data_IF_657136802392
#
_entry.id   IF_657136802392
#
_cell.length_a   1.000
_cell.length_b   1.000
_cell.length_c   1.000
_cell.angle_alpha   90.00
_cell.angle_beta   90.00
_cell.angle_gamma   90.00
#
_symmetry.space_group_name_H-M   'P 1'
#
loop_
_entity.id
_entity.type
_entity.pdbx_description
1 polymer ?
2 water ?
#
# COMPACT_ATOMS: atom_id res chain seq x y z
N UNK A 13 17.26 18.78 17.11
CA UNK A 13 16.61 18.98 18.41
C UNK A 13 15.65 17.85 18.62
N UNK A 14 16.14 16.60 18.49
CA UNK A 14 15.44 15.40 18.81
C UNK A 14 15.88 14.93 20.18
N UNK A 15 14.99 14.97 21.17
CA UNK A 15 15.34 14.50 22.51
C UNK A 15 14.73 13.14 22.73
N UNK A 16 15.50 12.29 23.37
CA UNK A 16 14.95 11.02 23.85
C UNK A 16 13.75 11.33 24.69
N UNK A 17 12.75 10.49 24.58
CA UNK A 17 11.50 10.61 25.28
C UNK A 17 11.64 9.96 26.63
N UNK A 18 10.72 10.26 27.54
CA UNK A 18 10.75 9.56 28.83
C UNK A 18 9.64 8.53 28.82
N UNK A 19 9.93 7.33 29.32
CA UNK A 19 8.86 6.33 29.48
C UNK A 19 7.66 6.97 30.16
N UNK A 20 6.48 6.71 29.65
CA UNK A 20 5.26 7.15 30.31
C UNK A 20 4.71 8.43 29.70
N UNK A 21 5.55 9.10 28.94
CA UNK A 21 5.13 10.35 28.34
C UNK A 21 4.17 10.00 27.21
N UNK A 22 4.48 8.98 26.44
CA UNK A 22 3.59 8.62 25.34
C UNK A 22 3.27 7.14 25.43
N UNK A 23 2.31 6.78 26.25
CA UNK A 23 1.98 5.36 26.41
C UNK A 23 1.26 4.81 25.18
N UNK A 24 0.66 5.70 24.37
CA UNK A 24 -0.07 5.31 23.21
C UNK A 24 0.79 5.14 21.95
N UNK A 25 2.08 5.23 22.04
CA UNK A 25 2.94 4.95 20.94
C UNK A 25 2.80 3.47 20.57
N UNK A 26 2.82 3.18 19.29
CA UNK A 26 2.78 1.83 18.83
C UNK A 26 3.86 1.61 17.83
N UNK A 27 4.50 0.45 17.91
CA UNK A 27 5.44 0.06 16.88
C UNK A 27 4.87 -1.16 16.17
N UNK A 28 5.01 -1.20 14.86
CA UNK A 28 4.62 -2.38 14.10
C UNK A 28 5.86 -3.26 13.80
N UNK A 29 5.69 -4.56 13.94
CA UNK A 29 6.75 -5.51 13.61
C UNK A 29 6.19 -6.71 12.93
N UNK A 30 7.12 -7.46 12.29
CA UNK A 30 6.78 -8.72 11.69
C UNK A 30 6.55 -9.60 12.87
N UNK A 31 5.75 -10.62 12.68
CA UNK A 31 5.30 -11.44 13.80
C UNK A 31 6.40 -12.07 14.65
N UNK A 32 6.35 -11.81 15.94
CA UNK A 32 7.28 -12.37 16.85
C UNK A 32 8.71 -11.87 16.68
N UNK A 33 8.92 -10.97 15.76
CA UNK A 33 10.22 -10.38 15.53
C UNK A 33 10.26 -9.07 16.29
N UNK A 34 11.42 -8.48 16.39
CA UNK A 34 11.56 -7.29 17.25
C UNK A 34 12.07 -6.11 16.44
N UNK A 35 11.82 -6.12 15.15
CA UNK A 35 12.35 -5.09 14.28
C UNK A 35 11.17 -4.34 13.78
N UNK A 36 11.25 -3.04 13.96
CA UNK A 36 10.15 -2.14 13.72
C UNK A 36 10.16 -1.79 12.25
N UNK A 37 9.03 -1.92 11.59
CA UNK A 37 8.94 -1.40 10.23
C UNK A 37 8.12 -0.16 10.06
N UNK A 38 7.24 0.11 10.99
CA UNK A 38 6.39 1.27 10.91
C UNK A 38 5.97 1.69 12.30
N UNK A 39 5.47 2.88 12.41
CA UNK A 39 4.94 3.43 13.63
C UNK A 39 3.41 3.39 13.64
N UNK A 40 2.83 3.78 14.74
CA UNK A 40 1.39 3.81 14.87
C UNK A 40 0.94 4.38 16.21
N UNK A 41 -0.38 4.37 16.44
CA UNK A 41 -0.95 4.85 17.72
C UNK A 41 -2.15 4.06 18.17
N UNK A 42 -2.44 4.05 19.49
CA UNK A 42 -3.49 3.28 20.04
C UNK A 42 -4.75 4.08 20.19
N UNK A 43 -5.84 3.60 19.58
CA UNK A 43 -7.07 4.32 19.50
C UNK A 43 -8.03 3.92 20.63
N UNK A 44 -7.67 2.88 21.38
CA UNK A 44 -8.55 2.30 22.40
C UNK A 44 -9.10 0.99 21.95
N UNK A 45 -9.53 0.15 22.88
CA UNK A 45 -10.07 -1.16 22.54
C UNK A 45 -9.07 -2.03 21.84
N UNK A 46 -9.45 -2.58 20.71
CA UNK A 46 -8.59 -3.52 20.02
C UNK A 46 -8.01 -2.84 18.79
N UNK A 47 -7.90 -1.52 18.79
CA UNK A 47 -7.59 -0.79 17.54
C UNK A 47 -6.32 0.08 17.57
N UNK A 48 -5.54 0.00 16.53
CA UNK A 48 -4.40 0.81 16.28
C UNK A 48 -4.53 1.54 14.94
N UNK A 49 -4.08 2.77 14.95
CA UNK A 49 -4.09 3.63 13.77
C UNK A 49 -2.70 3.74 13.16
N UNK A 50 -2.60 3.59 11.85
CA UNK A 50 -1.33 3.75 11.18
C UNK A 50 -1.55 4.22 9.74
N UNK A 51 -0.49 4.23 8.93
CA UNK A 51 -0.60 4.59 7.56
C UNK A 51 -0.94 3.38 6.70
N UNK A 52 -1.78 3.58 5.70
CA UNK A 52 -2.08 2.55 4.76
C UNK A 52 -0.82 2.03 4.05
N UNK A 53 0.12 2.90 3.74
CA UNK A 53 1.30 2.45 3.01
C UNK A 53 2.16 1.48 3.83
N UNK A 54 1.92 1.45 5.11
CA UNK A 54 2.61 0.51 5.97
C UNK A 54 2.06 -0.88 5.88
N UNK A 55 0.80 -1.02 5.54
CA UNK A 55 0.09 -2.28 5.63
C UNK A 55 -0.71 -2.74 4.41
N UNK A 56 -0.82 -1.91 3.38
CA UNK A 56 -1.76 -2.20 2.30
C UNK A 56 -1.53 -3.60 1.66
N UNK A 57 -2.59 -4.38 1.59
CA UNK A 57 -2.58 -5.68 0.99
C UNK A 57 -1.79 -6.75 1.69
N UNK A 58 -1.19 -6.44 2.81
CA UNK A 58 -0.50 -7.42 3.61
C UNK A 58 -1.45 -8.45 4.28
N UNK A 59 -0.88 -9.58 4.59
CA UNK A 59 -1.50 -10.60 5.40
C UNK A 59 -1.36 -10.17 6.83
N UNK A 60 -2.47 -10.03 7.54
CA UNK A 60 -2.44 -9.47 8.88
C UNK A 60 -1.70 -10.35 9.86
N UNK A 61 -1.77 -11.64 9.67
CA UNK A 61 -1.12 -12.55 10.59
C UNK A 61 0.40 -12.42 10.53
N UNK A 62 0.93 -11.71 9.54
CA UNK A 62 2.35 -11.52 9.44
C UNK A 62 2.87 -10.46 10.44
N UNK A 63 1.95 -9.81 11.12
CA UNK A 63 2.29 -8.61 11.84
C UNK A 63 1.90 -8.64 13.27
N UNK A 64 2.67 -7.90 14.05
CA UNK A 64 2.44 -7.71 15.43
C UNK A 64 2.39 -6.27 15.67
N UNK A 65 1.92 -5.97 16.85
CA UNK A 65 1.90 -4.60 17.36
C UNK A 65 2.70 -4.68 18.70
N UNK A 66 3.47 -3.64 18.97
CA UNK A 66 3.98 -3.40 20.32
C UNK A 66 3.38 -2.13 20.89
N UNK A 67 2.41 -2.25 21.76
CA UNK A 67 1.80 -1.09 22.35
C UNK A 67 2.75 -0.53 23.46
N UNK A 68 2.79 0.79 23.56
CA UNK A 68 3.72 1.49 24.44
C UNK A 68 5.15 1.21 24.08
N UNK A 69 5.44 1.14 22.80
CA UNK A 69 6.80 0.86 22.37
C UNK A 69 7.60 2.00 22.95
N UNK A 70 8.80 1.70 23.43
CA UNK A 70 9.68 2.73 24.03
C UNK A 70 11.13 2.38 23.71
N UNK A 71 11.67 1.43 24.47
CA UNK A 71 13.01 0.93 24.24
C UNK A 71 12.90 -0.34 23.45
N UNK A 72 13.56 -0.43 22.29
CA UNK A 72 13.45 -1.62 21.44
C UNK A 72 14.47 -2.68 21.88
N UNK A 73 15.29 -2.34 22.85
CA UNK A 73 16.08 -3.35 23.49
C UNK A 73 15.48 -3.92 24.74
N UNK A 74 14.42 -3.31 25.24
CA UNK A 74 13.59 -4.00 26.21
C UNK A 74 12.13 -4.00 25.84
N UNK A 75 11.77 -4.89 24.95
CA UNK A 75 10.43 -4.91 24.38
C UNK A 75 9.46 -5.67 25.28
N UNK A 76 10.00 -6.20 26.38
CA UNK A 76 9.19 -6.81 27.42
C UNK A 76 8.27 -5.81 28.06
N UNK A 77 8.76 -4.60 28.19
CA UNK A 77 7.99 -3.55 28.83
C UNK A 77 6.80 -3.11 27.99
N UNK A 78 6.93 -3.26 26.67
CA UNK A 78 5.78 -3.06 25.78
C UNK A 78 4.92 -4.33 25.73
N UNK A 79 3.66 -4.16 25.36
CA UNK A 79 2.76 -5.29 25.20
C UNK A 79 2.61 -5.73 23.72
N UNK A 80 3.10 -6.91 23.40
CA UNK A 80 3.03 -7.50 22.09
C UNK A 80 1.67 -8.12 21.88
N UNK A 81 1.00 -7.74 20.81
CA UNK A 81 -0.28 -8.29 20.44
C UNK A 81 -0.33 -8.60 18.96
N UNK A 82 -0.84 -9.78 18.60
CA UNK A 82 -1.02 -10.13 17.21
C UNK A 82 -2.13 -9.33 16.55
N UNK A 83 -1.91 -8.99 15.29
CA UNK A 83 -2.92 -8.32 14.49
C UNK A 83 -3.85 -9.35 13.87
N UNK A 84 -5.13 -9.06 13.91
CA UNK A 84 -6.15 -9.96 13.35
C UNK A 84 -6.60 -9.54 11.95
N UNK A 85 -6.87 -8.25 11.76
CA UNK A 85 -7.25 -7.73 10.44
C UNK A 85 -6.66 -6.36 10.24
N UNK A 86 -6.58 -6.02 8.98
CA UNK A 86 -6.14 -4.68 8.54
C UNK A 86 -7.26 -4.04 7.75
N UNK A 87 -7.52 -2.76 8.00
CA UNK A 87 -8.50 -1.96 7.26
C UNK A 87 -7.86 -0.71 6.69
N UNK A 88 -7.93 -0.56 5.38
CA UNK A 88 -7.32 0.56 4.66
C UNK A 88 -8.43 1.40 4.03
N UNK A 89 -8.27 2.70 4.04
CA UNK A 89 -9.28 3.55 3.38
C UNK A 89 -9.51 3.14 1.93
N UNK A 90 -10.77 3.08 1.57
CA UNK A 90 -11.19 2.61 0.26
C UNK A 90 -10.73 3.49 -0.91
N UNK A 91 -10.39 4.76 -0.66
CA UNK A 91 -9.76 5.63 -1.65
C UNK A 91 -8.24 5.52 -1.80
N UNK A 92 -7.56 4.79 -0.92
CA UNK A 92 -6.07 4.83 -0.88
C UNK A 92 -5.52 4.13 -2.13
N UNK A 93 -4.63 4.79 -2.82
CA UNK A 93 -3.84 4.19 -3.91
C UNK A 93 -2.38 4.23 -3.59
N UNK A 94 -1.82 5.41 -3.33
CA UNK A 94 -0.39 5.53 -2.82
C UNK A 94 -0.27 6.69 -1.86
N UNK A 95 0.83 6.71 -1.15
CA UNK A 95 1.02 7.71 -0.12
C UNK A 95 0.94 9.13 -0.67
N UNK A 96 1.56 9.38 -1.82
CA UNK A 96 1.49 10.72 -2.39
C UNK A 96 0.06 11.18 -2.75
N UNK A 97 -0.83 10.25 -3.10
CA UNK A 97 -2.15 10.67 -3.52
C UNK A 97 -3.07 10.92 -2.31
N UNK A 98 -2.58 10.62 -1.11
CA UNK A 98 -3.32 10.85 0.13
C UNK A 98 -4.22 9.67 0.55
N UNK A 99 -5.12 9.96 1.45
CA UNK A 99 -5.93 8.93 2.08
C UNK A 99 -5.09 7.86 2.69
N UNK A 100 -3.95 8.26 3.25
CA UNK A 100 -2.91 7.31 3.71
C UNK A 100 -3.23 6.96 5.15
N UNK A 101 -4.18 6.08 5.31
CA UNK A 101 -4.69 5.82 6.63
C UNK A 101 -5.20 4.40 6.74
N UNK A 102 -4.96 3.80 7.87
CA UNK A 102 -5.36 2.47 8.13
C UNK A 102 -5.56 2.19 9.62
N UNK A 103 -6.41 1.24 9.88
CA UNK A 103 -6.69 0.77 11.19
C UNK A 103 -6.41 -0.75 11.31
N UNK A 104 -5.73 -1.14 12.39
CA UNK A 104 -5.50 -2.54 12.67
C UNK A 104 -6.39 -2.99 13.81
N UNK A 105 -7.02 -4.12 13.62
CA UNK A 105 -7.87 -4.74 14.65
C UNK A 105 -7.00 -5.83 15.24
N UNK A 106 -6.76 -5.70 16.53
CA UNK A 106 -5.97 -6.65 17.22
C UNK A 106 -6.81 -7.86 17.62
N UNK A 107 -6.06 -8.92 17.84
CA UNK A 107 -6.63 -10.23 18.14
C UNK A 107 -7.41 -10.24 19.45
N UNK A 108 -6.97 -9.44 20.41
CA UNK A 108 -7.57 -9.42 21.74
C UNK A 108 -7.48 -8.06 22.38
N UNK A 109 -8.21 -7.92 23.45
CA UNK A 109 -8.13 -6.72 24.27
C UNK A 109 -6.79 -6.55 24.93
N UNK A 110 -6.24 -5.36 24.80
CA UNK A 110 -5.06 -4.97 25.51
C UNK A 110 -5.34 -4.77 26.99
N UNK A 111 -4.26 -4.77 27.77
CA UNK A 111 -4.33 -4.26 29.11
C UNK A 111 -4.78 -2.83 29.06
N UNK A 112 -5.46 -2.40 30.10
CA UNK A 112 -5.98 -1.07 30.14
C UNK A 112 -4.86 -0.08 29.87
N UNK A 113 -5.13 0.83 28.98
CA UNK A 113 -4.09 1.71 28.42
C UNK A 113 -4.77 2.92 27.84
N UNK A 114 -4.10 4.03 28.05
CA UNK A 114 -4.61 5.27 27.60
C UNK A 114 -4.55 5.29 26.08
N UNK A 115 -5.49 6.00 25.49
CA UNK A 115 -5.62 6.03 24.07
C UNK A 115 -5.41 7.46 23.57
N UNK A 116 -5.04 7.62 22.32
CA UNK A 116 -4.93 8.92 21.76
C UNK A 116 -6.35 9.55 21.58
N UNK A 117 -6.40 10.90 21.60
CA UNK A 117 -7.58 11.66 21.21
C UNK A 117 -7.41 12.18 19.77
N UNK A 118 -8.35 11.86 18.91
CA UNK A 118 -8.27 12.22 17.50
C UNK A 118 -8.83 13.61 17.26
N UNK A 119 -8.11 14.34 16.40
CA UNK A 119 -8.42 15.69 16.08
C UNK A 119 -9.75 15.78 15.33
N UNK A 120 -10.45 16.89 15.46
CA UNK A 120 -11.63 17.15 14.66
C UNK A 120 -11.44 18.50 14.00
N UNK A 121 -12.36 18.90 13.14
CA UNK A 121 -12.11 20.01 12.29
C UNK A 121 -11.78 21.29 13.11
N UNK A 122 -12.50 21.46 14.19
CA UNK A 122 -12.30 22.62 14.98
C UNK A 122 -10.92 22.63 15.58
N UNK A 123 -10.42 21.49 15.99
CA UNK A 123 -9.03 21.44 16.45
C UNK A 123 -8.07 21.77 15.32
N UNK A 124 -8.33 21.27 14.12
CA UNK A 124 -7.41 21.47 13.01
C UNK A 124 -7.32 22.95 12.64
N UNK A 125 -8.43 23.63 12.71
CA UNK A 125 -8.47 25.05 12.39
C UNK A 125 -7.65 25.88 13.34
N UNK A 126 -7.37 25.39 14.53
CA UNK A 126 -6.55 26.13 15.46
C UNK A 126 -5.17 26.25 14.87
N UNK A 127 -4.80 25.31 14.02
CA UNK A 127 -3.48 25.34 13.41
C UNK A 127 -3.26 26.58 12.52
N UNK A 128 -2.13 27.26 12.73
CA UNK A 128 -1.75 28.33 11.83
C UNK A 128 -0.25 28.22 11.60
N UNK A 129 0.24 29.05 10.69
CA UNK A 129 1.61 28.96 10.34
C UNK A 129 2.53 28.98 11.57
N UNK A 130 3.35 27.94 11.66
CA UNK A 130 4.39 27.83 12.66
C UNK A 130 3.93 27.38 14.02
N UNK A 131 2.65 27.00 14.13
CA UNK A 131 2.19 26.31 15.31
C UNK A 131 3.10 25.11 15.52
N UNK A 132 3.67 24.99 16.73
CA UNK A 132 4.53 23.85 17.01
C UNK A 132 3.70 22.60 17.19
N UNK A 133 4.20 21.48 16.70
CA UNK A 133 3.51 20.21 16.77
C UNK A 133 4.54 19.23 17.18
N UNK A 134 4.15 18.12 17.79
CA UNK A 134 5.16 17.17 18.23
C UNK A 134 5.15 15.85 17.49
N UNK A 135 6.30 15.41 17.03
CA UNK A 135 6.44 14.12 16.36
C UNK A 135 7.24 13.16 17.22
N UNK A 136 6.79 11.94 17.30
CA UNK A 136 7.53 10.94 18.08
C UNK A 136 7.82 9.69 17.24
N UNK A 137 8.87 8.98 17.60
CA UNK A 137 9.29 7.84 16.83
C UNK A 137 10.75 7.42 16.98
N UNK A 138 11.06 6.34 16.28
CA UNK A 138 12.37 5.76 16.28
C UNK A 138 13.08 6.05 14.95
N UNK A 139 12.46 6.83 14.07
CA UNK A 139 13.10 7.15 12.80
C UNK A 139 13.16 6.00 11.80
N UNK A 140 12.09 5.23 11.66
CA UNK A 140 12.02 4.18 10.65
C UNK A 140 11.24 4.60 9.36
N UNK A 141 11.98 4.72 8.25
CA UNK A 141 11.44 4.93 6.88
C UNK A 141 11.01 6.40 6.59
N UNK A 151 17.55 2.57 13.34
CA UNK A 151 17.98 3.95 13.63
C UNK A 151 18.05 4.20 15.14
N UNK A 152 16.92 4.45 15.77
CA UNK A 152 16.86 4.72 17.21
C UNK A 152 16.17 3.56 17.93
N UNK A 153 16.85 3.04 18.94
CA UNK A 153 16.32 1.97 19.75
C UNK A 153 15.46 2.59 20.85
N UNK A 154 15.65 3.87 21.15
CA UNK A 154 14.82 4.52 22.17
C UNK A 154 14.02 5.67 21.60
N UNK A 155 12.78 5.79 22.03
CA UNK A 155 11.84 6.72 21.45
C UNK A 155 12.25 8.18 21.58
N UNK A 156 12.15 8.88 20.47
CA UNK A 156 12.47 10.28 20.42
C UNK A 156 11.26 11.12 20.09
N UNK A 157 11.35 12.38 20.46
CA UNK A 157 10.32 13.37 20.20
C UNK A 157 11.05 14.60 19.73
N UNK A 158 10.41 15.33 18.83
CA UNK A 158 11.00 16.48 18.21
C UNK A 158 9.83 17.37 17.85
N UNK A 159 10.03 18.66 17.95
CA UNK A 159 8.98 19.62 17.70
C UNK A 159 9.03 20.09 16.19
N UNK A 160 7.91 20.33 15.54
CA UNK A 160 7.95 20.93 14.19
C UNK A 160 6.87 21.98 13.97
N UNK A 161 7.12 22.89 13.03
CA UNK A 161 6.19 23.96 12.72
C UNK A 161 5.16 23.57 11.63
N UNK A 162 3.95 24.01 11.81
CA UNK A 162 2.89 23.81 10.85
C UNK A 162 3.20 24.64 9.63
N UNK A 163 2.92 24.05 8.45
CA UNK A 163 3.02 24.76 7.19
C UNK A 163 1.74 24.67 6.40
N UNK A 164 1.08 25.82 6.17
CA UNK A 164 -0.19 25.80 5.45
C UNK A 164 -0.12 25.24 4.07
N UNK A 165 -1.18 24.51 3.67
CA UNK A 165 -1.17 23.74 2.43
C UNK A 165 -0.81 24.56 1.18
N UNK A 166 -1.31 25.81 1.10
CA UNK A 166 -0.98 26.55 -0.09
C UNK A 166 0.49 26.83 -0.17
N UNK A 167 1.16 27.11 0.94
CA UNK A 167 2.62 27.23 0.91
C UNK A 167 3.32 25.87 0.62
N UNK A 168 2.80 24.79 1.23
CA UNK A 168 3.43 23.47 1.09
C UNK A 168 3.42 23.05 -0.36
N UNK A 169 2.33 23.43 -1.03
CA UNK A 169 2.13 23.03 -2.41
C UNK A 169 3.19 23.60 -3.32
N UNK A 170 3.90 24.64 -2.88
CA UNK A 170 5.00 25.24 -3.68
C UNK A 170 6.34 24.68 -3.37
N UNK A 171 6.44 23.69 -2.51
CA UNK A 171 7.74 23.19 -2.15
C UNK A 171 8.31 22.27 -3.23
N UNK A 172 9.60 22.06 -3.18
CA UNK A 172 10.35 21.23 -4.13
C UNK A 172 11.20 22.00 -5.11
N UNK A 173 12.31 21.42 -5.55
CA UNK A 173 13.20 22.07 -6.56
C UNK A 173 13.45 21.21 -7.83
N UNK A 174 12.69 20.14 -7.98
CA UNK A 174 12.84 19.22 -9.14
C UNK A 174 11.46 18.56 -9.35
N UNK A 175 11.28 18.00 -10.55
CA UNK A 175 9.94 17.62 -11.01
C UNK A 175 9.27 16.68 -10.00
N UNK A 176 10.00 15.69 -9.51
CA UNK A 176 9.40 14.64 -8.77
C UNK A 176 8.73 15.11 -7.45
N UNK A 177 9.46 15.90 -6.68
CA UNK A 177 8.92 16.52 -5.47
C UNK A 177 7.91 17.54 -5.79
N UNK A 178 8.25 18.47 -6.67
CA UNK A 178 7.35 19.56 -6.97
C UNK A 178 6.00 18.97 -7.37
N UNK A 179 6.04 17.90 -8.16
CA UNK A 179 4.82 17.26 -8.58
C UNK A 179 4.10 16.65 -7.38
N UNK A 180 4.83 16.00 -6.48
CA UNK A 180 4.18 15.42 -5.34
C UNK A 180 3.60 16.49 -4.42
N UNK A 181 4.37 17.52 -4.11
CA UNK A 181 3.88 18.61 -3.30
C UNK A 181 2.78 19.40 -3.99
N UNK A 182 2.88 19.66 -5.28
CA UNK A 182 1.88 20.46 -5.92
C UNK A 182 0.53 19.76 -6.03
N UNK A 183 0.52 18.45 -5.92
CA UNK A 183 -0.74 17.70 -6.03
C UNK A 183 -1.44 17.43 -4.67
N UNK A 184 -0.95 18.08 -3.60
CA UNK A 184 -1.50 17.76 -2.27
C UNK A 184 -2.97 18.31 -2.16
N UNK A 185 -3.75 17.63 -1.35
CA UNK A 185 -5.08 18.09 -0.98
C UNK A 185 -5.27 18.12 0.52
N UNK A 186 -6.46 18.60 0.92
CA UNK A 186 -6.78 18.78 2.32
C UNK A 186 -7.00 17.52 3.08
N UNK A 187 -6.89 16.36 2.44
CA UNK A 187 -6.83 15.14 3.18
C UNK A 187 -5.45 15.00 3.82
N UNK A 188 -4.57 15.94 3.56
CA UNK A 188 -3.22 15.94 4.15
C UNK A 188 -2.82 17.33 4.57
N UNK A 189 -1.76 17.41 5.38
CA UNK A 189 -1.15 18.66 5.79
C UNK A 189 0.33 18.47 5.99
N UNK A 190 1.05 19.56 6.14
CA UNK A 190 2.47 19.60 6.18
C UNK A 190 3.02 20.24 7.42
N UNK A 191 4.21 19.78 7.81
CA UNK A 191 5.02 20.38 8.88
C UNK A 191 6.49 20.29 8.60
N UNK A 192 7.23 21.36 8.96
CA UNK A 192 8.56 21.64 8.47
C UNK A 192 9.60 20.69 9.07
N UNK A 193 10.57 20.21 8.25
CA UNK A 193 11.43 19.07 8.64
C UNK A 193 12.62 19.51 9.52
N UNK A 199 13.39 14.43 10.74
CA UNK A 199 13.65 13.01 11.02
C UNK A 199 12.89 12.66 12.29
N UNK A 200 13.13 11.45 12.82
CA UNK A 200 12.56 11.06 14.13
C UNK A 200 11.26 10.23 14.07
N UNK A 201 10.30 10.62 13.24
CA UNK A 201 9.04 9.89 13.14
C UNK A 201 9.19 8.66 12.29
N UNK A 202 8.38 7.64 12.60
CA UNK A 202 8.33 6.48 11.74
C UNK A 202 7.14 6.71 10.85
N UNK A 203 7.19 6.06 9.68
CA UNK A 203 6.05 6.02 8.77
C UNK A 203 4.90 5.36 9.52
N UNK A 204 3.72 5.95 9.40
CA UNK A 204 2.54 5.45 10.11
C UNK A 204 2.43 6.01 11.53
N UNK A 205 3.52 6.64 12.00
CA UNK A 205 3.60 7.18 13.31
C UNK A 205 2.85 8.47 13.58
N UNK A 206 2.68 8.82 14.84
CA UNK A 206 1.82 9.96 15.21
C UNK A 206 2.49 11.34 15.30
N UNK A 207 1.69 12.35 14.99
CA UNK A 207 2.08 13.75 15.17
C UNK A 207 0.98 14.44 15.98
N UNK A 208 1.37 15.20 16.98
CA UNK A 208 0.46 15.74 17.95
C UNK A 208 0.44 17.25 17.98
N UNK A 209 -0.65 17.80 18.44
CA UNK A 209 -0.75 19.23 18.71
C UNK A 209 -1.49 19.53 20.06
N UNK A 210 -1.00 20.45 20.84
CA UNK A 210 -1.66 20.76 22.12
C UNK A 210 -2.76 21.78 21.97
N UNK A 211 -3.98 21.35 21.79
CA UNK A 211 -5.03 22.24 21.29
C UNK A 211 -5.70 23.14 22.34
N UNK A 212 -5.24 23.12 23.56
CA UNK A 212 -5.86 23.93 24.64
C UNK A 212 -7.19 23.27 25.00
N UNK A 213 -7.69 22.51 24.04
CA UNK A 213 -8.63 21.51 24.35
C UNK A 213 -7.89 20.17 24.64
N UNK A 214 -6.58 20.27 24.79
CA UNK A 214 -5.74 19.17 25.18
C UNK A 214 -5.05 18.52 23.98
N UNK A 215 -4.16 17.59 24.27
CA UNK A 215 -3.31 16.96 23.31
C UNK A 215 -4.15 16.15 22.33
N UNK A 216 -3.92 16.36 21.04
CA UNK A 216 -4.63 15.62 20.00
C UNK A 216 -3.60 15.12 19.01
N UNK A 217 -3.83 13.92 18.50
CA UNK A 217 -3.10 13.48 17.34
C UNK A 217 -3.71 14.13 16.10
N UNK A 218 -2.94 14.90 15.38
CA UNK A 218 -3.46 15.55 14.21
C UNK A 218 -3.29 14.71 12.93
N UNK A 219 -2.17 13.98 12.86
CA UNK A 219 -1.77 13.33 11.63
C UNK A 219 -1.08 12.02 11.82
N UNK A 220 -0.75 11.41 10.68
CA UNK A 220 -0.03 10.16 10.57
C UNK A 220 1.08 10.40 9.60
N UNK A 221 2.28 9.94 9.89
CA UNK A 221 3.43 10.18 8.99
C UNK A 221 3.20 9.45 7.68
N UNK A 222 3.17 10.19 6.58
CA UNK A 222 2.85 9.61 5.29
C UNK A 222 4.02 9.58 4.31
N UNK A 223 4.56 10.72 4.00
CA UNK A 223 5.73 10.80 3.06
C UNK A 223 6.51 12.07 3.24
N UNK A 224 7.65 12.14 2.55
CA UNK A 224 8.52 13.36 2.59
C UNK A 224 9.46 13.36 3.80
N UNK A 228 16.66 15.78 6.51
CA UNK A 228 17.58 16.87 6.67
C UNK A 228 17.79 17.70 5.41
N UNK A 229 16.92 17.47 4.46
CA UNK A 229 16.89 18.23 3.22
C UNK A 229 16.25 19.56 3.48
N UNK A 230 16.75 20.57 2.76
CA UNK A 230 16.20 21.89 2.91
C UNK A 230 14.85 21.93 2.16
N UNK A 231 13.92 22.67 2.76
CA UNK A 231 12.65 22.95 2.12
C UNK A 231 11.93 21.73 1.64
N UNK A 232 11.83 20.73 2.50
CA UNK A 232 11.15 19.48 2.22
C UNK A 232 10.39 19.10 3.46
N UNK A 233 9.21 19.70 3.65
CA UNK A 233 8.46 19.38 4.84
C UNK A 233 7.84 18.00 4.82
N UNK A 234 7.55 17.50 5.98
CA UNK A 234 6.78 16.27 6.13
C UNK A 234 5.33 16.46 5.75
N UNK A 235 4.77 15.42 5.16
CA UNK A 235 3.40 15.35 4.86
C UNK A 235 2.74 14.35 5.74
N UNK A 236 1.55 14.70 6.23
CA UNK A 236 0.84 13.92 7.19
C UNK A 236 -0.62 13.79 6.80
N UNK A 237 -1.21 12.65 7.07
CA UNK A 237 -2.61 12.43 6.81
C UNK A 237 -3.45 13.33 7.77
N UNK A 238 -4.42 14.02 7.21
CA UNK A 238 -5.24 14.96 8.00
C UNK A 238 -6.36 14.28 8.72
N UNK A 239 -6.12 13.86 9.92
CA UNK A 239 -7.11 12.99 10.62
C UNK A 239 -8.44 13.65 10.89
N UNK A 240 -8.48 14.98 10.94
CA UNK A 240 -9.75 15.71 11.13
C UNK A 240 -10.79 15.47 10.05
N UNK A 241 -10.39 14.99 8.90
CA UNK A 241 -11.29 14.75 7.80
C UNK A 241 -11.65 13.27 7.68
N UNK A 242 -11.12 12.43 8.57
CA UNK A 242 -11.41 10.98 8.63
C UNK A 242 -12.11 10.52 9.89
N UNK A 243 -12.72 11.40 10.68
CA UNK A 243 -13.35 10.99 11.95
C UNK A 243 -14.47 9.96 11.69
N UNK A 244 -15.28 10.16 10.66
CA UNK A 244 -16.37 9.23 10.40
C UNK A 244 -15.87 7.83 9.99
N UNK A 245 -14.87 7.79 9.10
CA UNK A 245 -14.31 6.51 8.67
C UNK A 245 -13.67 5.80 9.87
N UNK A 246 -12.94 6.56 10.69
CA UNK A 246 -12.28 6.00 11.83
C UNK A 246 -13.25 5.40 12.82
N UNK A 247 -14.35 6.10 13.10
CA UNK A 247 -15.36 5.59 14.00
C UNK A 247 -16.01 4.31 13.43
N UNK A 248 -16.31 4.29 12.13
CA UNK A 248 -16.87 3.11 11.54
C UNK A 248 -15.98 1.90 11.70
N UNK A 249 -14.66 2.06 11.52
CA UNK A 249 -13.77 0.91 11.59
C UNK A 249 -13.77 0.32 13.02
N UNK A 250 -14.09 1.14 14.02
CA UNK A 250 -13.98 0.72 15.37
C UNK A 250 -15.32 0.17 15.93
N UNK A 251 -16.35 0.11 15.07
CA UNK A 251 -17.58 -0.50 15.42
C UNK A 251 -17.45 -1.97 15.68
N UNK A 252 -16.39 -2.61 15.13
CA UNK A 252 -16.17 -4.03 15.48
C UNK A 252 -16.49 -5.02 14.39
N UNK A 253 -16.95 -4.57 13.22
CA UNK A 253 -17.12 -5.51 12.15
C UNK A 253 -15.75 -6.07 11.73
N UNK A 254 -15.61 -7.38 11.71
CA UNK A 254 -14.33 -7.98 11.51
C UNK A 254 -14.33 -8.89 10.30
N UNK A 255 -13.45 -8.65 9.40
CA UNK A 255 -13.38 -9.41 8.16
C UNK A 255 -12.05 -9.14 7.49
N UNK A 256 -11.65 -9.98 6.59
CA UNK A 256 -10.48 -9.74 5.79
C UNK A 256 -10.81 -8.80 4.61
N UNK A 257 -10.48 -7.54 4.76
CA UNK A 257 -10.84 -6.53 3.78
C UNK A 257 -10.05 -6.61 2.51
N UNK A 258 -8.76 -6.92 2.59
CA UNK A 258 -7.96 -7.01 1.36
C UNK A 258 -7.18 -8.27 1.34
N UNK A 259 -7.40 -9.07 0.31
CA UNK A 259 -6.63 -10.28 0.10
C UNK A 259 -5.98 -10.20 -1.24
N UNK A 260 -4.66 -10.30 -1.31
CA UNK A 260 -3.97 -10.35 -2.61
C UNK A 260 -3.67 -11.79 -3.01
N UNK A 261 -4.35 -12.25 -4.03
CA UNK A 261 -4.10 -13.60 -4.57
C UNK A 261 -2.81 -13.75 -5.36
N UNK A 262 -2.21 -12.67 -5.74
CA UNK A 262 -0.93 -12.72 -6.50
C UNK A 262 -1.30 -13.00 -7.96
N UNK A 263 -0.45 -13.76 -8.63
CA UNK A 263 -0.72 -14.14 -10.00
C UNK A 263 -1.76 -15.21 -10.10
N UNK A 264 -2.77 -14.95 -10.91
CA UNK A 264 -3.84 -15.92 -11.13
C UNK A 264 -3.98 -16.18 -12.63
N UNK A 265 -4.36 -17.37 -13.01
CA UNK A 265 -4.66 -17.67 -14.38
C UNK A 265 -6.07 -17.14 -14.68
N UNK A 266 -6.32 -16.71 -15.92
CA UNK A 266 -7.66 -16.46 -16.31
C UNK A 266 -8.52 -17.70 -16.16
N UNK A 267 -9.72 -17.49 -15.64
CA UNK A 267 -10.65 -18.59 -15.46
C UNK A 267 -11.75 -18.23 -14.51
N UNK A 268 -12.43 -19.24 -14.05
CA UNK A 268 -13.62 -19.12 -13.24
C UNK A 268 -13.41 -19.65 -11.84
N UNK A 269 -13.79 -18.87 -10.85
CA UNK A 269 -13.44 -19.16 -9.42
C UNK A 269 -14.58 -18.76 -8.46
N UNK A 270 -14.47 -19.20 -7.21
CA UNK A 270 -15.34 -18.75 -6.16
C UNK A 270 -14.53 -18.29 -4.98
N UNK A 271 -15.13 -17.47 -4.12
CA UNK A 271 -14.46 -17.04 -2.94
C UNK A 271 -15.48 -16.79 -1.84
N UNK A 272 -15.08 -16.99 -0.61
CA UNK A 272 -15.99 -16.83 0.49
C UNK A 272 -15.39 -15.88 1.49
N UNK A 273 -16.22 -15.06 2.06
CA UNK A 273 -15.73 -14.06 3.00
C UNK A 273 -16.60 -14.09 4.24
N UNK A 274 -15.97 -14.18 5.41
CA UNK A 274 -16.71 -14.21 6.65
C UNK A 274 -16.64 -12.93 7.42
N UNK A 275 -17.80 -12.45 7.84
CA UNK A 275 -17.92 -11.22 8.61
C UNK A 275 -18.33 -11.58 10.00
N UNK A 276 -17.70 -10.93 10.96
CA UNK A 276 -17.98 -11.18 12.38
C UNK A 276 -18.13 -9.88 13.10
N UNK A 277 -19.13 -9.76 13.95
CA UNK A 277 -19.33 -8.54 14.73
C UNK A 277 -18.66 -8.69 16.08
N UNK A 278 -17.49 -8.10 16.22
CA UNK A 278 -16.75 -8.13 17.49
C UNK A 278 -17.07 -6.93 18.36
N UNK A 279 -18.10 -6.18 17.95
CA UNK A 279 -18.56 -4.99 18.68
C UNK A 279 -19.65 -5.34 19.65
N UNK A 280 -20.09 -4.34 20.42
CA UNK A 280 -21.15 -4.54 21.42
C UNK A 280 -22.52 -4.24 20.90
N UNK A 281 -22.63 -3.63 19.72
CA UNK A 281 -23.95 -3.27 19.22
C UNK A 281 -24.24 -3.88 17.87
N UNK A 282 -25.52 -3.86 17.49
CA UNK A 282 -25.95 -4.41 16.22
C UNK A 282 -25.31 -3.63 15.07
N UNK A 283 -25.07 -4.30 13.94
CA UNK A 283 -24.59 -3.67 12.73
C UNK A 283 -25.53 -4.08 11.62
N UNK A 284 -26.09 -3.08 10.90
CA UNK A 284 -27.13 -3.35 9.93
C UNK A 284 -26.47 -3.41 8.57
N UNK A 285 -26.73 -4.46 7.83
CA UNK A 285 -26.15 -4.64 6.53
C UNK A 285 -27.24 -4.74 5.48
N UNK A 286 -27.21 -3.79 4.53
CA UNK A 286 -28.19 -3.72 3.45
C UNK A 286 -27.75 -4.42 2.18
N UNK A 287 -27.86 -3.70 1.06
CA UNK A 287 -27.61 -4.36 -0.24
C UNK A 287 -26.12 -4.55 -0.60
N UNK A 288 -25.91 -5.42 -1.56
CA UNK A 288 -24.63 -5.96 -1.86
C UNK A 288 -24.31 -5.79 -3.37
N UNK A 289 -23.08 -5.43 -3.68
CA UNK A 289 -22.55 -5.36 -5.07
C UNK A 289 -21.26 -6.08 -5.15
N UNK A 290 -21.07 -6.87 -6.19
CA UNK A 290 -19.74 -7.46 -6.39
C UNK A 290 -19.43 -7.42 -7.83
N UNK A 291 -18.19 -7.10 -8.16
CA UNK A 291 -17.84 -6.89 -9.57
C UNK A 291 -16.33 -6.88 -9.73
N UNK A 292 -15.91 -7.27 -10.95
CA UNK A 292 -14.52 -7.15 -11.31
C UNK A 292 -14.22 -5.76 -11.85
N UNK A 293 -13.17 -5.10 -11.39
CA UNK A 293 -12.90 -3.75 -11.79
C UNK A 293 -12.18 -3.69 -13.14
N UNK A 294 -12.72 -2.90 -14.05
CA UNK A 294 -12.12 -2.77 -15.39
C UNK A 294 -13.14 -2.41 -16.44
N UNK A 295 -12.78 -2.49 -17.73
CA UNK A 295 -13.77 -2.26 -18.77
C UNK A 295 -14.14 -3.48 -19.58
N UNK A 296 -13.71 -4.65 -19.20
CA UNK A 296 -14.09 -5.84 -19.93
C UNK A 296 -15.57 -6.24 -19.73
N UNK A 297 -16.21 -6.54 -20.81
CA UNK A 297 -17.57 -7.06 -20.82
C UNK A 297 -17.66 -8.54 -20.57
N UNK A 298 -16.56 -9.25 -20.59
CA UNK A 298 -16.59 -10.70 -20.37
C UNK A 298 -16.21 -11.07 -18.92
N UNK A 299 -15.42 -10.24 -18.23
CA UNK A 299 -15.17 -10.44 -16.78
C UNK A 299 -16.50 -10.39 -16.04
N UNK A 300 -16.61 -11.17 -14.96
CA UNK A 300 -17.88 -11.16 -14.21
C UNK A 300 -17.72 -11.62 -12.81
N UNK A 301 -18.73 -11.31 -12.02
CA UNK A 301 -18.82 -11.70 -10.59
C UNK A 301 -20.23 -11.64 -10.16
N UNK A 302 -20.62 -12.55 -9.25
CA UNK A 302 -21.97 -12.57 -8.74
C UNK A 302 -22.06 -13.25 -7.41
N UNK A 303 -23.07 -12.89 -6.62
CA UNK A 303 -23.25 -13.49 -5.33
C UNK A 303 -23.82 -14.89 -5.50
N UNK A 304 -23.27 -15.86 -4.81
CA UNK A 304 -23.80 -17.21 -4.84
C UNK A 304 -24.45 -17.58 -3.55
N UNK A 305 -24.05 -16.89 -2.50
CA UNK A 305 -24.68 -17.08 -1.23
C UNK A 305 -24.39 -15.91 -0.36
N UNK A 306 -25.40 -15.40 0.37
CA UNK A 306 -25.22 -14.27 1.25
C UNK A 306 -26.06 -14.30 2.50
N UNK A 307 -25.47 -14.68 3.62
CA UNK A 307 -26.21 -14.72 4.87
C UNK A 307 -26.06 -13.49 5.75
N UNK A 308 -25.55 -12.40 5.22
CA UNK A 308 -25.30 -11.19 6.00
C UNK A 308 -26.35 -10.08 5.84
N UNK A 309 -27.43 -10.33 5.12
CA UNK A 309 -28.44 -9.35 4.96
C UNK A 309 -29.26 -9.12 6.20
N UNK A 310 -29.56 -7.85 6.46
CA UNK A 310 -30.28 -7.48 7.63
C UNK A 310 -29.47 -6.88 8.76
N UNK A 311 -29.30 -7.61 9.83
CA UNK A 311 -28.87 -7.02 11.11
C UNK A 311 -27.99 -8.07 11.69
N UNK A 312 -26.73 -7.71 11.88
CA UNK A 312 -25.80 -8.68 12.39
C UNK A 312 -25.55 -8.25 13.81
N UNK A 313 -25.47 -9.24 14.69
CA UNK A 313 -25.49 -8.97 16.09
C UNK A 313 -24.17 -9.32 16.76
N UNK A 314 -23.96 -8.66 17.92
CA UNK A 314 -22.73 -8.78 18.65
C UNK A 314 -22.34 -10.24 18.86
N UNK A 315 -21.18 -10.62 18.35
CA UNK A 315 -20.68 -11.98 18.55
C UNK A 315 -21.04 -12.87 17.40
N UNK A 316 -22.00 -12.44 16.60
CA UNK A 316 -22.50 -13.24 15.48
C UNK A 316 -21.66 -13.12 14.22
N UNK A 317 -21.84 -14.10 13.34
CA UNK A 317 -21.13 -14.15 12.06
C UNK A 317 -22.05 -14.30 10.89
N UNK A 318 -21.52 -14.01 9.72
CA UNK A 318 -22.22 -14.30 8.52
C UNK A 318 -21.18 -14.52 7.42
N UNK A 319 -21.68 -14.82 6.23
CA UNK A 319 -20.81 -15.15 5.14
C UNK A 319 -21.34 -14.63 3.86
N UNK A 320 -20.42 -14.16 3.00
CA UNK A 320 -20.72 -13.87 1.63
C UNK A 320 -19.84 -14.69 0.69
N UNK A 321 -20.48 -15.45 -0.21
CA UNK A 321 -19.77 -16.23 -1.20
C UNK A 321 -20.11 -15.66 -2.56
N UNK A 322 -19.10 -15.52 -3.37
CA UNK A 322 -19.26 -15.04 -4.71
C UNK A 322 -18.46 -15.88 -5.70
N UNK A 323 -18.91 -15.85 -6.96
CA UNK A 323 -18.20 -16.41 -8.05
C UNK A 323 -17.56 -15.26 -8.78
N UNK A 324 -16.43 -15.50 -9.45
CA UNK A 324 -15.84 -14.51 -10.29
C UNK A 324 -15.19 -15.14 -11.53
N UNK A 325 -15.28 -14.44 -12.64
CA UNK A 325 -14.78 -14.90 -13.91
C UNK A 325 -13.81 -13.88 -14.46
N UNK A 326 -12.55 -14.29 -14.58
CA UNK A 326 -11.48 -13.40 -15.04
C UNK A 326 -11.08 -13.80 -16.43
N UNK A 327 -11.23 -12.87 -17.33
CA UNK A 327 -10.93 -13.15 -18.73
C UNK A 327 -9.92 -12.18 -19.28
N UNK A 328 -9.84 -10.97 -18.80
CA UNK A 328 -8.83 -10.05 -19.29
C UNK A 328 -7.56 -10.22 -18.44
N UNK A 329 -6.42 -10.18 -19.09
CA UNK A 329 -5.15 -10.34 -18.43
C UNK A 329 -4.83 -8.96 -17.95
N UNK A 330 -4.99 -8.69 -16.67
CA UNK A 330 -4.60 -7.41 -16.17
C UNK A 330 -4.47 -7.56 -14.68
N UNK A 331 -3.91 -6.52 -14.07
CA UNK A 331 -3.76 -6.38 -12.65
C UNK A 331 -4.96 -5.58 -12.17
N UNK A 332 -5.91 -6.28 -11.54
CA UNK A 332 -7.12 -5.62 -11.04
C UNK A 332 -7.52 -6.29 -9.73
N UNK A 333 -8.78 -6.12 -9.37
CA UNK A 333 -9.37 -6.67 -8.17
C UNK A 333 -10.87 -6.80 -8.22
N UNK A 334 -11.35 -7.91 -7.68
CA UNK A 334 -12.77 -8.15 -7.48
C UNK A 334 -13.15 -7.28 -6.29
N UNK A 335 -14.15 -6.44 -6.50
CA UNK A 335 -14.63 -5.60 -5.40
C UNK A 335 -15.99 -6.06 -4.88
N UNK A 336 -16.15 -6.01 -3.58
CA UNK A 336 -17.42 -6.25 -2.92
C UNK A 336 -17.77 -5.02 -2.06
N UNK A 337 -18.99 -4.57 -2.21
CA UNK A 337 -19.47 -3.45 -1.39
C UNK A 337 -20.75 -3.89 -0.69
N UNK A 338 -20.78 -3.69 0.63
CA UNK A 338 -22.05 -3.89 1.34
C UNK A 338 -22.48 -2.66 2.07
N UNK A 339 -23.69 -2.18 1.73
CA UNK A 339 -24.23 -0.97 2.41
C UNK A 339 -24.51 -1.24 3.86
N UNK A 340 -24.35 -0.21 4.68
CA UNK A 340 -24.73 -0.30 6.09
C UNK A 340 -25.19 1.04 6.57
N UNK A 341 -26.43 1.07 7.06
CA UNK A 341 -27.00 2.22 7.69
C UNK A 341 -26.27 2.55 9.01
N UNK A 342 -25.70 1.54 9.66
CA UNK A 342 -24.99 1.76 10.89
C UNK A 342 -23.70 2.58 10.61
N UNK A 343 -23.12 2.43 9.43
CA UNK A 343 -21.87 3.09 9.12
C UNK A 343 -22.15 4.52 8.74
N UNK A 344 -21.39 5.46 9.28
CA UNK A 344 -21.51 6.85 8.86
C UNK A 344 -21.12 7.09 7.40
N UNK A 345 -20.13 6.38 6.92
CA UNK A 345 -19.70 6.42 5.51
C UNK A 345 -20.56 5.56 4.61
N UNK A 346 -21.49 4.82 5.20
CA UNK A 346 -22.59 4.21 4.44
C UNK A 346 -22.33 2.84 3.85
N UNK A 347 -21.10 2.34 3.88
CA UNK A 347 -20.83 1.03 3.28
C UNK A 347 -19.52 0.38 3.70
N UNK A 348 -19.47 -0.91 3.54
CA UNK A 348 -18.35 -1.76 3.93
C UNK A 348 -17.71 -2.19 2.63
N UNK A 349 -16.41 -2.01 2.49
CA UNK A 349 -15.67 -2.41 1.27
C UNK A 349 -14.80 -3.65 1.47
N UNK A 350 -14.70 -4.45 0.42
CA UNK A 350 -13.84 -5.64 0.45
C UNK A 350 -13.26 -5.95 -0.88
N UNK A 351 -12.06 -6.54 -0.89
CA UNK A 351 -11.22 -6.67 -2.09
C UNK A 351 -10.51 -8.01 -2.26
N UNK A 352 -10.39 -8.41 -3.49
CA UNK A 352 -9.67 -9.61 -3.85
C UNK A 352 -8.79 -9.25 -5.06
N UNK A 353 -7.50 -8.94 -4.79
CA UNK A 353 -6.63 -8.43 -5.84
C UNK A 353 -6.00 -9.61 -6.58
N UNK A 354 -5.77 -9.41 -7.86
CA UNK A 354 -5.19 -10.44 -8.71
C UNK A 354 -4.39 -9.83 -9.83
N UNK A 355 -3.46 -10.62 -10.36
CA UNK A 355 -2.64 -10.23 -11.48
C UNK A 355 -2.78 -11.36 -12.48
N UNK A 356 -3.65 -11.19 -13.47
CA UNK A 356 -4.03 -12.27 -14.35
C UNK A 356 -3.11 -12.43 -15.49
N UNK A 357 -2.42 -13.53 -15.54
CA UNK A 357 -1.40 -13.77 -16.54
C UNK A 357 -1.31 -15.26 -16.81
N UNK A 358 -0.77 -15.59 -17.98
CA UNK A 358 -0.55 -16.97 -18.32
C UNK A 358 0.84 -17.35 -17.98
N UNK A 359 1.05 -18.64 -17.81
CA UNK A 359 2.37 -19.18 -17.63
C UNK A 359 3.26 -19.02 -18.88
N UNK A 360 4.50 -18.62 -18.69
CA UNK A 360 5.47 -18.67 -19.80
C UNK A 360 5.64 -20.11 -20.27
N UNK A 361 5.61 -20.37 -21.56
CA UNK A 361 5.84 -21.71 -22.06
C UNK A 361 7.27 -22.18 -21.93
N UNK A 362 7.51 -23.45 -22.23
CA UNK A 362 8.82 -24.08 -22.02
C UNK A 362 9.96 -23.34 -22.68
N UNK A 363 9.81 -22.93 -23.91
CA UNK A 363 10.90 -22.23 -24.59
C UNK A 363 11.36 -21.00 -23.83
N UNK A 364 10.43 -20.25 -23.33
CA UNK A 364 10.72 -19.07 -22.58
C UNK A 364 11.35 -19.40 -21.23
N UNK A 365 10.85 -20.39 -20.52
CA UNK A 365 11.43 -20.78 -19.25
C UNK A 365 12.90 -21.27 -19.49
N UNK A 366 13.13 -22.02 -20.53
CA UNK A 366 14.47 -22.43 -20.88
C UNK A 366 15.39 -21.23 -21.16
N UNK A 367 14.87 -20.25 -21.87
CA UNK A 367 15.65 -19.06 -22.23
C UNK A 367 16.15 -18.36 -20.98
N UNK A 368 15.33 -18.40 -19.93
CA UNK A 368 15.59 -17.67 -18.68
C UNK A 368 16.18 -18.57 -17.60
N UNK A 369 16.70 -19.73 -18.00
CA UNK A 369 17.10 -20.73 -17.00
C UNK A 369 18.41 -20.38 -16.25
N UNK A 370 19.12 -19.38 -16.73
CA UNK A 370 20.33 -18.97 -16.02
C UNK A 370 19.93 -18.03 -14.82
N UNK A 371 18.66 -17.59 -14.78
CA UNK A 371 18.20 -16.84 -13.64
C UNK A 371 17.71 -17.76 -12.56
N UNK A 372 17.86 -17.38 -11.32
CA UNK A 372 17.23 -18.14 -10.23
C UNK A 372 15.76 -17.64 -10.02
N UNK A 373 14.90 -17.77 -11.01
CA UNK A 373 13.55 -17.17 -10.91
C UNK A 373 12.58 -18.30 -10.50
N UNK A 374 11.60 -17.94 -9.67
CA UNK A 374 10.64 -18.92 -9.20
C UNK A 374 9.66 -19.23 -10.33
N UNK A 375 9.10 -18.19 -10.90
CA UNK A 375 8.12 -18.32 -11.97
C UNK A 375 8.10 -17.17 -12.97
N UNK A 376 7.95 -17.49 -14.23
CA UNK A 376 7.84 -16.52 -15.28
C UNK A 376 6.43 -16.50 -15.88
N UNK A 377 5.86 -15.31 -16.05
CA UNK A 377 4.49 -15.17 -16.56
C UNK A 377 4.39 -14.15 -17.64
N UNK A 378 3.40 -14.28 -18.50
CA UNK A 378 3.15 -13.32 -19.60
C UNK A 378 1.68 -12.99 -19.81
N UNK A 379 1.42 -11.83 -20.42
CA UNK A 379 0.06 -11.49 -20.79
C UNK A 379 -0.28 -12.00 -22.20
N UNK A 380 -1.40 -11.56 -22.72
CA UNK A 380 -1.88 -11.89 -24.04
C UNK A 380 -1.14 -11.37 -25.26
N UNK A 381 -0.15 -10.54 -25.08
CA UNK A 381 0.73 -10.05 -26.14
C UNK A 381 2.10 -10.32 -25.59
N UNK A 382 2.36 -11.62 -25.39
CA UNK A 382 3.56 -12.11 -24.70
C UNK A 382 4.92 -11.81 -25.28
N UNK A 383 5.91 -11.68 -24.39
CA UNK A 383 7.27 -11.58 -24.82
C UNK A 383 7.63 -13.07 -25.14
N UNK A 384 8.19 -13.33 -26.27
CA UNK A 384 8.59 -14.72 -26.65
C UNK A 384 9.98 -14.73 -27.29
N UNK A 385 10.57 -15.90 -27.38
CA UNK A 385 11.97 -15.97 -27.77
C UNK A 385 12.06 -15.82 -29.29
N UNK A 386 12.85 -14.87 -29.69
CA UNK A 386 13.14 -14.71 -31.14
C UNK A 386 14.63 -14.53 -31.21
N UNK A 387 15.30 -15.51 -31.82
CA UNK A 387 16.75 -15.47 -31.98
C UNK A 387 17.43 -15.50 -30.62
N UNK A 388 18.30 -14.54 -30.35
CA UNK A 388 19.00 -14.50 -29.09
C UNK A 388 18.30 -13.66 -28.04
N UNK A 389 17.04 -13.32 -28.24
CA UNK A 389 16.39 -12.33 -27.40
C UNK A 389 15.00 -12.70 -27.05
N UNK A 390 14.47 -12.07 -26.00
CA UNK A 390 13.06 -12.15 -25.73
C UNK A 390 12.44 -10.95 -26.37
N UNK A 391 11.39 -11.17 -27.15
CA UNK A 391 10.80 -10.08 -27.95
C UNK A 391 9.32 -9.94 -27.80
N UNK A 392 8.87 -8.71 -27.70
CA UNK A 392 7.44 -8.41 -27.69
C UNK A 392 6.71 -8.95 -28.86
N UNK A 393 5.53 -9.47 -28.61
CA UNK A 393 4.55 -9.86 -29.67
C UNK A 393 4.02 -8.63 -30.36
N UNK A 394 3.61 -8.82 -31.60
CA UNK A 394 2.98 -7.79 -32.36
C UNK A 394 1.78 -7.32 -31.58
N UNK A 395 1.66 -6.02 -31.35
CA UNK A 395 0.59 -5.57 -30.51
C UNK A 395 -0.08 -4.38 -31.02
N UNK A 396 -1.39 -4.29 -30.77
CA UNK A 396 -2.21 -3.19 -31.28
C UNK A 396 -2.01 -1.94 -30.45
N UNK A 397 -2.27 -0.80 -31.04
CA UNK A 397 -2.15 0.47 -30.34
C UNK A 397 -3.05 0.42 -29.12
N UNK A 398 -2.59 1.00 -28.01
CA UNK A 398 -3.41 1.01 -26.79
C UNK A 398 -3.26 -0.26 -25.96
N UNK A 399 -2.36 -1.15 -26.37
CA UNK A 399 -2.18 -2.34 -25.65
C UNK A 399 -0.75 -2.46 -25.14
N UNK A 400 -0.53 -3.41 -24.28
CA UNK A 400 0.83 -3.62 -23.77
C UNK A 400 1.29 -5.08 -23.72
N UNK A 401 2.61 -5.25 -23.88
CA UNK A 401 3.22 -6.56 -23.85
C UNK A 401 3.91 -6.74 -22.48
N UNK A 402 3.52 -7.80 -21.75
CA UNK A 402 3.94 -7.93 -20.42
C UNK A 402 4.65 -9.22 -20.11
N UNK A 403 5.79 -9.16 -19.42
CA UNK A 403 6.40 -10.32 -18.83
C UNK A 403 6.77 -10.07 -17.42
N UNK A 404 6.49 -11.04 -16.53
CA UNK A 404 6.78 -10.92 -15.12
C UNK A 404 7.69 -12.03 -14.66
N UNK A 405 8.77 -11.64 -13.99
CA UNK A 405 9.65 -12.54 -13.35
C UNK A 405 9.36 -12.56 -11.85
N UNK A 406 8.70 -13.61 -11.37
CA UNK A 406 8.19 -13.68 -10.04
C UNK A 406 9.06 -14.49 -9.12
N UNK A 407 9.51 -13.86 -8.06
CA UNK A 407 10.30 -14.53 -6.97
C UNK A 407 11.79 -14.66 -7.27
N UNK A 408 12.47 -13.56 -7.47
CA UNK A 408 13.89 -13.58 -7.63
C UNK A 408 14.46 -13.18 -6.30
N UNK A 409 15.65 -13.71 -5.91
CA UNK A 409 16.27 -13.28 -4.69
C UNK A 409 16.95 -11.96 -4.84
N UNK A 410 17.42 -11.40 -3.71
CA UNK A 410 18.05 -10.09 -3.75
C UNK A 410 19.35 -10.08 -4.53
N UNK A 411 19.58 -8.99 -5.23
CA UNK A 411 20.72 -8.90 -6.10
C UNK A 411 20.37 -7.98 -7.23
N UNK A 412 21.12 -8.09 -8.32
CA UNK A 412 20.91 -7.25 -9.48
C UNK A 412 20.51 -8.09 -10.66
N UNK A 413 19.63 -7.54 -11.44
CA UNK A 413 19.24 -8.11 -12.68
C UNK A 413 19.83 -7.19 -13.73
N UNK A 414 20.56 -7.81 -14.65
CA UNK A 414 21.19 -7.11 -15.74
C UNK A 414 20.54 -7.53 -17.04
N UNK A 415 20.43 -6.59 -17.96
CA UNK A 415 19.85 -6.92 -19.26
C UNK A 415 20.26 -5.92 -20.30
N UNK A 416 20.21 -6.36 -21.56
CA UNK A 416 20.30 -5.46 -22.64
C UNK A 416 18.90 -5.27 -23.20
N UNK A 417 18.60 -4.03 -23.60
CA UNK A 417 17.35 -3.71 -24.22
C UNK A 417 17.56 -3.06 -25.56
N UNK A 418 16.56 -3.22 -26.42
CA UNK A 418 16.54 -2.55 -27.73
C UNK A 418 15.09 -2.30 -28.10
N UNK A 419 14.69 -1.03 -28.15
CA UNK A 419 13.35 -0.71 -28.61
C UNK A 419 13.40 -0.08 -30.01
N UNK A 420 12.41 -0.42 -30.82
CA UNK A 420 12.28 0.26 -32.11
C UNK A 420 10.82 0.60 -32.33
N UNK A 421 10.56 1.90 -32.38
CA UNK A 421 9.30 2.46 -32.84
C UNK A 421 9.46 3.90 -33.29
N UNK A 422 8.77 4.25 -34.39
CA UNK A 422 8.70 5.63 -34.81
C UNK A 422 7.87 6.47 -33.81
N UNK A 423 7.14 5.83 -32.93
CA UNK A 423 6.31 6.60 -32.02
C UNK A 423 7.03 6.81 -30.67
N UNK A 424 7.12 8.05 -30.27
CA UNK A 424 7.92 8.40 -29.12
C UNK A 424 7.28 8.01 -27.81
N UNK A 425 5.98 7.78 -27.82
CA UNK A 425 5.30 7.32 -26.62
C UNK A 425 5.23 5.81 -26.56
N UNK A 426 5.84 5.11 -27.52
CA UNK A 426 5.97 3.66 -27.39
C UNK A 426 7.22 3.37 -26.54
N UNK A 427 7.01 2.98 -25.29
CA UNK A 427 8.07 2.91 -24.31
C UNK A 427 8.03 1.66 -23.44
N UNK A 428 9.20 1.29 -22.95
CA UNK A 428 9.34 0.18 -21.98
C UNK A 428 9.44 0.64 -20.53
N UNK A 429 8.60 0.10 -19.69
CA UNK A 429 8.51 0.46 -18.32
C UNK A 429 8.88 -0.78 -17.48
N UNK A 430 9.65 -0.54 -16.40
CA UNK A 430 10.10 -1.67 -15.60
C UNK A 430 9.70 -1.41 -14.16
N UNK A 431 9.14 -2.41 -13.55
CA UNK A 431 8.82 -2.34 -12.11
C UNK A 431 9.46 -3.49 -11.35
N UNK A 432 9.92 -3.16 -10.17
CA UNK A 432 10.41 -4.09 -9.18
C UNK A 432 9.52 -4.01 -7.95
N UNK A 433 8.87 -5.10 -7.62
CA UNK A 433 7.96 -5.15 -6.52
C UNK A 433 6.92 -4.04 -6.62
N UNK A 434 6.35 -3.84 -7.81
CA UNK A 434 5.36 -2.79 -8.04
C UNK A 434 5.83 -1.35 -7.87
N UNK A 435 7.13 -1.09 -7.81
CA UNK A 435 7.59 0.29 -7.74
C UNK A 435 8.21 0.53 -9.12
N UNK A 436 7.91 1.68 -9.70
CA UNK A 436 8.48 2.04 -10.98
C UNK A 436 9.98 2.33 -10.86
N UNK A 437 10.80 1.71 -11.72
CA UNK A 437 12.25 1.76 -11.60
C UNK A 437 13.02 2.13 -12.89
N UNK A 438 12.34 2.19 -14.00
CA UNK A 438 13.01 2.52 -15.26
C UNK A 438 12.01 2.73 -16.40
N UNK A 439 12.37 3.64 -17.29
CA UNK A 439 11.64 3.95 -18.51
C UNK A 439 12.67 3.91 -19.62
N UNK A 440 12.36 3.34 -20.76
CA UNK A 440 13.30 3.29 -21.86
C UNK A 440 12.61 3.73 -23.16
N UNK A 441 13.28 4.58 -23.94
CA UNK A 441 12.65 5.31 -24.96
C UNK A 441 12.82 4.60 -26.30
N UNK A 442 11.88 4.93 -27.20
CA UNK A 442 11.85 4.34 -28.49
C UNK A 442 13.17 4.58 -29.25
N UNK A 443 13.52 3.58 -30.05
CA UNK A 443 14.71 3.57 -30.92
C UNK A 443 16.04 3.72 -30.17
N UNK A 444 16.15 3.06 -29.03
CA UNK A 444 17.40 3.13 -28.22
C UNK A 444 17.74 1.75 -27.69
N UNK A 445 19.05 1.50 -27.54
CA UNK A 445 19.52 0.23 -27.03
C UNK A 445 20.75 0.41 -26.14
N UNK A 446 20.70 -0.18 -24.96
CA UNK A 446 21.82 -0.08 -24.03
C UNK A 446 21.66 -1.04 -22.86
N UNK A 447 22.78 -1.35 -22.21
CA UNK A 447 22.74 -2.25 -21.06
C UNK A 447 22.25 -1.49 -19.84
N UNK A 448 21.43 -2.16 -19.03
CA UNK A 448 20.94 -1.58 -17.78
C UNK A 448 20.99 -2.64 -16.67
N UNK A 449 20.95 -2.17 -15.45
CA UNK A 449 20.94 -3.00 -14.26
C UNK A 449 19.90 -2.52 -13.26
N UNK A 450 19.12 -3.42 -12.70
CA UNK A 450 18.18 -3.10 -11.67
C UNK A 450 18.63 -3.74 -10.38
N UNK A 451 18.60 -2.95 -9.30
CA UNK A 451 18.91 -3.48 -7.98
C UNK A 451 17.63 -4.00 -7.39
N UNK A 452 17.66 -5.23 -6.91
CA UNK A 452 16.53 -5.78 -6.25
C UNK A 452 16.94 -5.90 -4.82
N UNK A 453 16.55 -4.96 -3.97
CA UNK A 453 16.80 -5.11 -2.52
C UNK A 453 15.61 -5.91 -2.07
N UNK A 454 15.66 -6.54 -0.96
CA UNK A 454 14.42 -7.24 -0.58
C UNK A 454 14.57 -8.69 -0.83
N UNK A 455 13.90 -9.45 0.03
CA UNK A 455 14.17 -10.85 0.19
C UNK A 455 13.64 -11.64 -0.96
N UNK A 456 12.54 -11.17 -1.50
CA UNK A 456 11.82 -11.83 -2.50
C UNK A 456 11.34 -10.79 -3.49
N UNK A 457 11.67 -10.95 -4.78
CA UNK A 457 11.46 -9.88 -5.70
C UNK A 457 10.68 -10.24 -6.98
N UNK A 458 9.96 -9.27 -7.50
CA UNK A 458 9.24 -9.43 -8.69
C UNK A 458 9.62 -8.33 -9.65
N UNK A 459 9.99 -8.72 -10.85
CA UNK A 459 10.35 -7.78 -11.85
C UNK A 459 9.41 -7.83 -13.01
N UNK A 460 8.75 -6.71 -13.32
CA UNK A 460 7.76 -6.68 -14.36
C UNK A 460 8.21 -5.81 -15.51
N UNK A 461 8.26 -6.40 -16.69
CA UNK A 461 8.55 -5.65 -17.92
C UNK A 461 7.28 -5.35 -18.66
N UNK A 462 7.00 -4.08 -18.90
CA UNK A 462 5.77 -3.67 -19.59
C UNK A 462 6.06 -2.77 -20.76
N UNK A 463 5.94 -3.28 -21.99
CA UNK A 463 6.18 -2.46 -23.13
C UNK A 463 4.81 -1.92 -23.54
N UNK A 464 4.70 -0.60 -23.62
CA UNK A 464 3.41 0.01 -23.85
C UNK A 464 3.36 0.58 -25.23
N UNK A 465 2.49 0.09 -26.09
CA UNK A 465 2.33 0.72 -27.40
C UNK A 465 1.18 1.71 -27.26
N UNK A 466 1.49 2.99 -27.42
CA UNK A 466 0.54 3.98 -27.04
C UNK A 466 -0.67 4.08 -27.94
N UNK A 467 -1.72 4.64 -27.34
CA UNK A 467 -3.02 4.77 -27.98
C UNK A 467 -2.93 5.33 -29.40
N UNK A 468 -2.08 6.32 -29.59
CA UNK A 468 -1.92 6.99 -30.89
C UNK A 468 -0.84 6.44 -31.81
N UNK A 469 -0.21 5.35 -31.38
CA UNK A 469 0.93 4.84 -32.12
C UNK A 469 0.50 4.23 -33.43
N UNK A 470 1.21 4.61 -34.47
CA UNK A 470 0.82 4.26 -35.79
C UNK A 470 1.86 3.29 -36.39
N UNK A 471 2.88 2.90 -35.63
CA UNK A 471 3.89 2.00 -36.11
C UNK A 471 3.48 0.60 -35.69
N UNK A 472 2.97 -0.15 -36.64
CA UNK A 472 2.50 -1.52 -36.39
C UNK A 472 3.65 -2.43 -36.02
N UNK A 473 4.88 -2.02 -36.31
CA UNK A 473 6.06 -2.82 -35.97
C UNK A 473 6.64 -2.51 -34.61
N UNK A 474 6.00 -1.65 -33.85
CA UNK A 474 6.49 -1.23 -32.55
C UNK A 474 6.84 -2.45 -31.72
N UNK A 475 8.07 -2.50 -31.23
CA UNK A 475 8.55 -3.69 -30.53
C UNK A 475 9.68 -3.38 -29.54
N UNK A 476 9.95 -4.34 -28.66
CA UNK A 476 11.11 -4.34 -27.78
C UNK A 476 11.72 -5.72 -27.64
N UNK A 477 13.02 -5.73 -27.36
CA UNK A 477 13.80 -6.95 -27.24
C UNK A 477 14.72 -6.87 -26.06
N UNK A 478 14.66 -7.88 -25.23
CA UNK A 478 15.58 -8.05 -24.13
C UNK A 478 16.48 -9.21 -24.40
N UNK A 479 17.77 -8.99 -24.10
CA UNK A 479 18.83 -9.97 -24.28
C UNK A 479 19.86 -9.86 -23.17
N UNK A 480 20.84 -10.74 -23.15
CA UNK A 480 21.94 -10.69 -22.18
C UNK A 480 21.43 -10.54 -20.77
N UNK A 481 20.42 -11.32 -20.45
CA UNK A 481 19.75 -11.21 -19.17
C UNK A 481 20.47 -12.02 -18.10
N UNK A 482 20.87 -11.36 -17.03
CA UNK A 482 21.52 -12.10 -15.98
C UNK A 482 21.18 -11.65 -14.59
N UNK A 483 21.37 -12.60 -13.66
CA UNK A 483 21.26 -12.31 -12.26
C UNK A 483 22.67 -12.26 -11.63
N UNK A 484 22.97 -11.18 -10.91
CA UNK A 484 24.20 -11.09 -10.13
C UNK A 484 23.84 -10.91 -8.67
N UNK A 485 24.27 -11.84 -7.81
CA UNK A 485 23.93 -11.77 -6.36
C UNK A 485 24.65 -10.71 -5.56
N UNK A 486 25.72 -10.15 -6.11
CA UNK A 486 26.45 -9.06 -5.49
C UNK A 486 26.03 -7.78 -6.17
N UNK A 487 26.21 -6.63 -5.53
CA UNK A 487 25.71 -5.35 -6.07
C UNK A 487 26.76 -4.41 -6.68
N UNK A 488 27.97 -4.86 -6.96
CA UNK A 488 28.96 -3.96 -7.64
C UNK A 488 29.90 -4.79 -8.45
N UNK A 489 30.56 -4.13 -9.37
CA UNK A 489 31.59 -4.71 -10.24
C UNK A 489 30.88 -5.20 -11.51
#
# INVERSE_FOLDING_TARGET
SGTESGVSSRIIGGEQATAGEWPYMVALTARNSSHVFCGGSYLGGRYVLTAAHCVDKEDPAKGDVLLGAFDMNDVNTAERIHVRQIYVHNSYITASMGNDIAVLELERDPLPRRSVQISDSSDFNELTKDSPMTVIGFGNRKEVDGEKSDPATILHQVQVPFVPLPECKTKGSDQDAKNNYSQLTNNAFCAGSFGKDACSGDAGGPIFFDSNNGRKQMGVVSWGDGCGRANSPGVYTNLSVFNDWLDDQQLGLSYRQKRDLGVVRPGSYTHNLTFTNNGNADINLGNTFVFVVGISRTDAAAIVNNSCTGVLASGASCDVEFSYNITEHKQSYVKLIIGSSTYKTGAVHAYLYFDALDAAPSETVSFLANLPVHNTHVNDHPWTVVGNGLQTSALPAGEESVILLENLPQGRLKFHYKLSSSEVLDQLFVYVNDKFKGKYFNNTENLATLDMYGTNNKVRFVYRRHSGSTDDQSRAILSQISYDPKFFDLPPPLDIRIGDENLYFQ
#
